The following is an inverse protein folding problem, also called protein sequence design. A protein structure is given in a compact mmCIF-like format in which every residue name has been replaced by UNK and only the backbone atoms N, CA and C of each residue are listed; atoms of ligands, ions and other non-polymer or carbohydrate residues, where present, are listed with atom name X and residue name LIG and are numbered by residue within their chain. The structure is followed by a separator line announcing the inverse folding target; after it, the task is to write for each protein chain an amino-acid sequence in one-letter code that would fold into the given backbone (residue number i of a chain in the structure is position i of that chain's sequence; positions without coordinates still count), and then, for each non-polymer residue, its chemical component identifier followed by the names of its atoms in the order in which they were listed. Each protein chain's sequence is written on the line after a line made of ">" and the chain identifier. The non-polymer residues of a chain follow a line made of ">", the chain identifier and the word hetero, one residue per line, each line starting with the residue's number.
data_IF_097546339429
#
_entry.id   IF_097546339429
#
_cell.length_a   1.000
_cell.length_b   1.000
_cell.length_c   1.000
_cell.angle_alpha   90.00
_cell.angle_beta   90.00
_cell.angle_gamma   90.00
#
_symmetry.space_group_name_H-M   'P 1'
#
loop_
_entity.id
_entity.type
_entity.pdbx_description
1 polymer ?
#
# COMPACT_ATOMS: atom_id res chain seq x y z
N UNK A 1 16.45 -4.09 -5.44
CA UNK A 1 17.81 -3.34 -5.36
C UNK A 1 17.68 -2.25 -5.13
N UNK A 2 18.67 -0.98 -4.30
CA UNK A 2 19.16 -0.04 -3.85
C UNK A 2 19.93 0.84 -4.99
N UNK A 3 20.15 1.78 -5.30
CA UNK A 3 20.71 2.09 -6.47
C UNK A 3 20.49 3.67 -5.83
N UNK A 4 22.11 4.67 -5.53
CA UNK A 4 21.75 6.03 -4.45
C UNK A 4 20.78 5.70 -3.66
N UNK A 5 20.59 5.02 -3.01
CA UNK A 5 19.80 5.32 -1.79
C UNK A 5 17.94 4.96 -2.35
N UNK A 6 18.01 5.10 -3.26
CA UNK A 6 16.69 4.61 -4.32
C UNK A 6 16.45 3.50 -4.34
N UNK A 7 15.49 2.98 -4.35
CA UNK A 7 14.31 1.45 -4.26
C UNK A 7 14.26 0.79 -5.48
N UNK A 8 15.11 0.48 -6.32
CA UNK A 8 14.53 0.36 -7.69
C UNK A 8 14.16 -1.40 -7.88
N UNK A 9 12.62 -1.47 -8.63
CA UNK A 9 12.04 -2.50 -9.47
C UNK A 9 12.37 -2.88 -10.36
N UNK A 10 13.18 -4.37 -10.29
CA UNK A 10 13.51 -4.89 -11.73
C UNK A 10 12.56 -5.90 -12.09
N UNK A 11 11.70 -5.92 -13.27
CA UNK A 11 11.28 -7.07 -13.52
C UNK A 11 11.62 -7.78 -14.71
N UNK A 12 12.49 -9.19 -14.62
CA UNK A 12 13.37 -9.95 -16.11
C UNK A 12 14.81 -9.06 -16.23
N UNK A 13 15.43 -8.10 -15.38
CA UNK A 13 16.40 -7.36 -15.44
C UNK A 13 16.32 -6.22 -15.87
N UNK A 14 15.03 -5.74 -16.21
CA UNK A 14 14.45 -4.03 -16.97
C UNK A 14 14.33 -3.49 -15.53
N UNK A 15 14.68 -2.43 -15.39
CA UNK A 15 14.27 -1.21 -14.34
C UNK A 15 12.56 -0.75 -14.96
N UNK A 16 12.07 -1.42 -13.91
CA UNK A 16 10.16 -0.78 -14.16
C UNK A 16 9.48 0.28 -13.41
N UNK A 17 10.70 0.97 -12.44
CA UNK A 17 10.23 1.78 -11.38
C UNK A 17 9.45 2.81 -11.32
N UNK A 18 9.47 3.68 -12.73
CA UNK A 18 8.85 4.90 -13.11
C UNK A 18 7.52 4.10 -13.47
N UNK A 19 7.71 2.71 -14.32
CA UNK A 19 6.40 2.21 -14.92
C UNK A 19 5.05 1.91 -14.07
N UNK A 20 5.63 1.63 -12.89
CA UNK A 20 4.63 0.61 -12.03
C UNK A 20 4.32 1.66 -11.05
N UNK A 21 4.33 2.78 -11.32
CA UNK A 21 4.06 3.92 -10.76
C UNK A 21 3.07 4.96 -11.46
N UNK A 22 2.88 4.11 -12.97
CA UNK A 22 1.63 4.67 -14.01
C UNK A 22 0.00 3.93 -13.02
N UNK A 23 -0.57 5.09 -13.45
CA UNK A 23 -2.26 4.53 -12.96
C UNK A 23 -2.71 3.61 -13.59
N UNK A 24 -2.54 3.38 -14.45
CA UNK A 24 -3.39 1.97 -15.36
C UNK A 24 -2.70 0.52 -14.64
N UNK A 25 -1.23 0.31 -14.19
CA UNK A 25 -0.50 -0.39 -13.89
C UNK A 25 -1.36 -0.59 -12.06
N UNK A 26 -1.37 0.62 -11.94
CA UNK A 26 -2.29 0.38 -10.14
C UNK A 26 -3.53 -0.22 -10.62
N UNK A 27 -4.25 0.11 -11.34
CA UNK A 27 -5.42 -0.40 -11.55
C UNK A 27 -5.42 -1.95 -12.24
N UNK A 28 -4.66 -2.40 -12.96
CA UNK A 28 -4.84 -3.45 -13.57
C UNK A 28 -4.22 -4.28 -12.17
N UNK A 29 -3.45 -3.87 -11.34
CA UNK A 29 -2.56 -4.85 -10.39
C UNK A 29 -4.04 -5.01 -9.49
N UNK A 30 -4.47 -4.08 -8.83
CA UNK A 30 -5.83 -4.66 -8.68
C UNK A 30 -7.28 -5.28 -8.85
N UNK A 31 -7.16 -5.13 -10.31
CA UNK A 31 -8.22 -5.88 -11.04
C UNK A 31 -7.66 -7.64 -11.18
N UNK A 32 -6.26 -8.02 -11.26
CA UNK A 32 -5.83 -8.89 -11.24
C UNK A 32 -5.43 -10.15 -10.05
N UNK A 33 -5.60 -8.75 -9.17
CA UNK A 33 -5.53 -9.53 -7.23
C UNK A 33 -6.51 -10.33 -6.68
N UNK A 34 -8.00 -10.24 -7.51
CA UNK A 34 -9.08 -11.32 -7.22
C UNK A 34 -8.44 -12.74 -7.56
N UNK A 35 -7.67 -12.65 -8.83
CA UNK A 35 -7.47 -14.18 -9.60
C UNK A 35 -6.55 -14.78 -8.47
N UNK A 36 -7.42 -16.24 -7.85
CA UNK A 36 -6.54 -17.18 -6.74
C UNK A 36 -5.34 -17.61 -7.16
N UNK A 37 -5.28 -17.94 -8.03
CA UNK A 37 -3.82 -18.65 -8.33
C UNK A 37 -2.59 -17.61 -8.15
N UNK A 38 -2.53 -16.40 -8.79
CA UNK A 38 -1.98 -14.96 -8.29
C UNK A 38 -1.90 -14.45 -7.48
N UNK A 39 -3.44 -14.88 -6.66
CA UNK A 39 -2.68 -14.67 -5.13
C UNK A 39 -1.84 -15.48 -4.38
N UNK A 40 -2.06 -16.87 -4.36
CA UNK A 40 -1.53 -17.61 -3.74
C UNK A 40 -0.33 -17.65 -4.27
N UNK A 41 0.75 -16.97 -5.31
CA UNK A 41 1.47 -17.07 -5.75
C UNK A 41 2.36 -16.21 -5.18
N UNK A 42 1.76 -15.04 -5.52
CA UNK A 42 2.39 -13.60 -4.49
C UNK A 42 2.44 -13.63 -2.84
N UNK A 43 1.67 -14.00 -2.00
CA UNK A 43 1.58 -14.57 -1.11
C UNK A 43 2.71 -15.03 -0.55
N UNK A 44 2.66 -16.53 -1.43
CA UNK A 44 4.13 -17.44 -1.27
C UNK A 44 5.24 -16.82 -1.03
N UNK A 45 5.33 -15.79 -2.52
CA UNK A 45 6.99 -14.71 -2.30
C UNK A 45 7.24 -14.04 -1.58
N UNK A 46 5.79 -13.12 -1.27
CA UNK A 46 6.12 -12.26 0.26
C UNK A 46 6.13 -13.07 1.44
N UNK A 47 6.06 -13.89 1.51
CA UNK A 47 6.33 -15.07 2.73
C UNK A 47 7.58 -15.11 3.11
N UNK A 48 8.20 -15.95 1.78
CA UNK A 48 9.82 -16.13 1.83
C UNK A 48 10.37 -15.51 2.19
N UNK A 49 10.54 -13.97 1.19
CA UNK A 49 10.73 -12.69 1.54
C UNK A 49 11.38 -11.93 2.98
N UNK A 50 9.84 -12.53 3.85
CA UNK A 50 9.91 -12.56 5.09
C UNK A 50 10.21 -12.98 6.04
N UNK A 51 10.33 -14.59 5.53
CA UNK A 51 10.78 -15.43 6.50
C UNK A 51 12.58 -14.85 6.04
N UNK A 52 13.56 -14.71 5.49
CA UNK A 52 14.58 -14.13 4.52
C UNK A 52 15.25 -12.95 6.07
N UNK A 53 14.33 -11.93 5.35
CA UNK A 53 14.82 -10.45 5.94
C UNK A 53 13.60 -9.58 6.63
N UNK A 54 14.26 -8.61 7.06
CA UNK A 54 13.38 -7.71 8.50
C UNK A 54 12.86 -7.07 7.18
N UNK A 55 11.16 -6.70 7.33
CA UNK A 55 10.51 -5.81 6.07
C UNK A 55 9.73 -5.16 6.68
N UNK A 56 9.59 -3.93 5.87
CA UNK A 56 8.30 -3.28 6.62
C UNK A 56 7.38 -3.46 4.88
N UNK A 57 6.12 -3.86 4.80
CA UNK A 57 5.40 -4.23 3.47
C UNK A 57 4.04 -3.77 3.55
N UNK A 58 3.71 -2.96 2.91
CA UNK A 58 2.10 -2.50 2.92
C UNK A 58 1.64 -2.69 1.19
N UNK A 59 0.15 -3.20 1.45
CA UNK A 59 -0.75 -3.52 1.15
C UNK A 59 -2.04 -3.51 1.78
N UNK A 60 -2.88 -4.43 0.91
CA UNK A 60 -4.11 -4.45 1.32
C UNK A 60 -4.94 -5.18 2.25
N UNK A 61 -3.96 -5.88 2.37
CA UNK A 61 -4.08 -7.80 3.26
C UNK A 61 -2.92 -7.84 3.90
N UNK A 62 -1.97 -7.36 3.96
CA UNK A 62 -0.79 -7.44 4.86
C UNK A 62 -0.75 -8.02 5.93
N UNK A 63 -1.32 -7.60 6.76
CA UNK A 63 -1.62 -8.15 8.43
C UNK A 63 -3.00 -8.98 8.45
N UNK A 64 -3.39 -9.55 7.11
CA UNK A 64 -4.63 -10.36 7.71
C UNK A 64 -4.34 -11.43 6.76
N UNK A 65 -3.43 -11.45 5.47
CA UNK A 65 -3.69 -13.11 4.90
C UNK A 65 -1.98 -12.82 4.90
N UNK A 66 -1.39 -12.13 4.33
CA UNK A 66 0.47 -11.78 3.94
C UNK A 66 0.92 -12.57 5.24
N UNK A 67 1.19 -11.57 6.23
CA UNK A 67 1.84 -11.53 7.84
C UNK A 67 0.90 -11.27 9.11
N UNK A 68 0.62 -12.66 9.29
CA UNK A 68 -0.99 -12.62 10.03
C UNK A 68 -0.30 -12.16 11.84
N UNK A 69 1.07 -12.69 11.91
CA UNK A 69 2.02 -12.62 12.75
C UNK A 69 2.85 -11.59 12.82
N UNK A 70 2.92 -10.74 12.08
CA UNK A 70 3.70 -9.75 12.01
C UNK A 70 3.80 -9.39 13.34
N UNK A 71 5.08 -8.44 13.54
CA UNK A 71 5.22 -7.67 14.95
C UNK A 71 4.81 -6.80 15.26
N UNK A 72 4.03 -5.72 14.38
CA UNK A 72 3.81 -4.39 14.59
C UNK A 72 2.85 -4.53 12.88
N UNK A 73 1.52 -4.44 13.45
CA UNK A 73 0.59 -4.19 12.17
C UNK A 73 -0.19 -2.73 12.29
N UNK A 74 -0.33 -1.72 11.28
CA UNK A 74 -0.77 -0.80 11.24
C UNK A 74 -1.64 -1.07 10.43
N UNK A 75 -2.86 0.02 10.38
CA UNK A 75 -3.88 0.40 9.54
C UNK A 75 -4.09 1.64 9.37
N UNK A 76 -3.09 2.13 8.34
CA UNK A 76 -3.31 3.36 7.83
C UNK A 76 -4.38 3.90 6.93
N UNK A 77 -4.76 4.70 7.51
CA UNK A 77 -6.07 5.22 6.43
C UNK A 77 -6.00 6.90 6.14
N UNK A 78 -6.60 7.00 5.20
CA UNK A 78 -7.35 8.58 5.18
C UNK A 78 -8.46 8.51 4.42
N UNK A 79 -9.32 10.07 4.32
CA UNK A 79 -10.51 9.96 3.63
C UNK A 79 -10.15 10.02 2.14
N UNK A 80 -11.25 9.73 1.26
CA UNK A 80 -11.00 9.64 -0.20
C UNK A 80 -10.59 10.94 -0.60
N UNK A 81 -11.16 11.75 0.14
CA UNK A 81 -10.99 13.25 -0.65
C UNK A 81 -9.53 13.94 0.12
N UNK A 82 -9.09 13.76 0.89
CA UNK A 82 -7.88 14.37 1.58
C UNK A 82 -6.71 13.07 0.92
N UNK A 83 -6.75 11.97 0.22
CA UNK A 83 -5.87 11.51 -1.12
C UNK A 83 -6.28 11.76 -2.19
N UNK A 84 -7.72 11.84 -2.77
CA UNK A 84 -7.74 12.75 -4.06
C UNK A 84 -7.07 14.02 -4.02
N UNK A 85 -7.20 14.88 -3.13
CA UNK A 85 -6.35 16.02 -3.08
C UNK A 85 -4.70 16.00 -3.05
N UNK A 86 -4.17 15.11 -2.36
CA UNK A 86 -2.62 14.56 -2.56
C UNK A 86 -2.45 14.26 -3.75
N UNK A 87 -3.23 12.96 -4.38
CA UNK A 87 -3.11 12.68 -6.08
C UNK A 87 -3.14 14.15 -7.37
N UNK A 88 -4.10 14.91 -6.64
CA UNK A 88 -4.11 16.10 -7.05
C UNK A 88 -3.43 16.90 -7.85
N UNK A 89 -2.56 17.02 -6.22
CA UNK A 89 -1.38 17.80 -6.72
C UNK A 89 -0.14 17.50 -7.23
N UNK A 90 -0.07 16.04 -7.05
CA UNK A 90 0.87 15.11 -7.31
C UNK A 90 1.21 15.28 -8.49
N UNK A 91 0.01 15.08 -9.71
CA UNK A 91 0.15 15.02 -10.87
C UNK A 91 -0.09 16.66 -11.18
N UNK A 92 -0.53 17.73 -11.04
CA UNK A 92 -0.44 19.38 -11.31
C UNK A 92 0.59 19.45 -10.89
N UNK A 93 2.21 18.74 -10.43
CA UNK A 93 3.41 18.80 -10.35
C UNK A 93 4.19 18.37 -11.55
N UNK A 94 3.49 17.01 -11.73
CA UNK A 94 4.37 16.45 -12.72
C UNK A 94 3.35 16.97 -14.18
N UNK A 95 2.87 17.74 -14.36
CA UNK A 95 2.20 18.50 -15.62
C UNK A 95 1.30 17.82 -16.40
N UNK A 96 0.47 16.57 -15.12
CA UNK A 96 -0.53 15.75 -15.60
C UNK A 96 -1.35 16.22 -15.41
N UNK A 97 -2.70 17.21 -16.34
CA UNK A 97 -4.01 17.30 -15.71
C UNK A 97 -4.95 15.92 -15.35
N UNK A 98 -5.28 16.51 -14.17
CA UNK A 98 -6.40 15.65 -13.73
C UNK A 98 -7.43 16.72 -12.78
N UNK A 99 -8.49 15.89 -13.06
CA UNK A 99 -10.15 16.27 -12.28
C UNK A 99 -10.06 16.04 -10.84
N UNK A 100 -10.30 16.76 -10.06
CA UNK A 100 -10.26 16.63 -8.37
C UNK A 100 -11.06 15.34 -8.53
N UNK A 101 -12.97 15.93 -8.30
CA UNK A 101 -13.40 14.99 -8.82
C UNK A 101 -13.86 13.57 -9.33
N UNK A 102 -12.72 13.60 -10.33
CA UNK A 102 -12.68 12.26 -10.58
C UNK A 102 -11.88 11.49 -10.70
N UNK A 103 -10.30 11.80 -9.87
CA UNK A 103 -9.78 11.02 -8.72
C UNK A 103 -10.13 10.68 -7.73
N UNK A 104 -10.99 11.55 -6.89
CA UNK A 104 -11.72 10.95 -5.75
C UNK A 104 -12.90 9.62 -6.28
N UNK A 105 -13.55 10.14 -7.35
CA UNK A 105 -14.39 9.32 -7.51
C UNK A 105 -13.98 7.87 -7.77
N UNK A 106 -12.82 7.62 -8.54
CA UNK A 106 -11.93 6.45 -8.83
C UNK A 106 -11.53 5.95 -7.61
N UNK A 107 -10.90 6.85 -6.62
CA UNK A 107 -10.32 6.01 -5.66
C UNK A 107 -11.77 5.49 -4.75
N UNK A 108 -12.26 6.10 -4.75
CA UNK A 108 -13.54 5.56 -3.77
C UNK A 108 -14.32 4.54 -4.64
N UNK A 109 -14.18 4.23 -5.64
CA UNK A 109 -14.71 2.45 -6.46
C UNK A 109 -13.72 2.19 -6.56
N UNK A 110 -12.35 2.00 -6.60
CA UNK A 110 -11.16 1.31 -5.86
C UNK A 110 -11.57 1.12 -4.46
N UNK A 111 -11.52 1.18 -3.46
CA UNK A 111 -11.56 1.36 -1.79
C UNK A 111 -12.71 0.34 -1.99
N UNK A 112 -14.08 0.73 -2.72
CA UNK A 112 -15.28 -0.09 -2.56
C UNK A 112 -14.69 -1.99 -3.08
N UNK A 113 -13.73 -1.38 -4.37
CA UNK A 113 -13.59 -3.09 -4.90
C UNK A 113 -12.69 -3.68 -4.01
N UNK A 114 -11.63 -2.82 -3.29
CA UNK A 114 -10.89 -3.97 -2.54
C UNK A 114 -11.29 -4.73 -0.96
N UNK A 115 -12.11 -3.59 -0.40
CA UNK A 115 -13.15 -4.18 0.72
C UNK A 115 -13.82 -5.09 0.42
N UNK A 116 -14.68 -5.22 -0.63
CA UNK A 116 -16.16 -6.01 -0.87
C UNK A 116 -15.13 -7.19 -2.00
N UNK A 117 -14.06 -7.51 -2.09
CA UNK A 117 -13.45 -8.63 -2.68
C UNK A 117 -13.96 -10.12 -2.30
N UNK A 118 -14.14 -10.65 -2.87
CA UNK A 118 -14.25 -12.02 -2.07
C UNK A 118 -13.68 -12.37 -0.94
N UNK A 119 -11.95 -12.63 -1.91
CA UNK A 119 -10.89 -12.87 -1.77
C UNK A 119 -9.84 -12.09 -1.04
N UNK A 120 -9.52 -11.99 0.24
CA UNK A 120 -8.35 -11.39 0.75
C UNK A 120 -9.05 -9.79 1.13
N UNK A 121 -10.61 -9.32 1.25
CA UNK A 121 -10.73 -8.52 1.12
C UNK A 121 -9.86 -7.32 2.30
N UNK A 122 -10.21 -6.05 1.37
CA UNK A 122 -9.13 -4.65 2.70
C UNK A 122 -10.14 -4.85 3.64
N UNK A 123 -9.46 -5.29 5.31
CA UNK A 123 -9.45 -5.40 6.40
C UNK A 123 -8.35 -4.82 7.19
N UNK A 124 -9.03 -4.56 8.19
CA UNK A 124 -8.30 -3.98 9.59
C UNK A 124 -8.11 -5.39 10.22
N UNK A 125 -7.22 -5.65 10.29
CA UNK A 125 -6.38 -6.78 11.03
C UNK A 125 -7.06 -6.45 13.05
N UNK A 126 -7.62 -7.49 13.78
CA UNK A 126 -7.83 -7.35 14.59
C UNK A 126 -6.73 -6.59 15.99
N UNK A 127 -5.69 -6.89 15.73
CA UNK A 127 -4.31 -6.37 16.57
C UNK A 127 -3.43 -5.20 15.82
N UNK A 128 -3.89 -4.72 14.53
CA UNK A 128 -3.83 -3.43 13.99
C UNK A 128 -3.75 -1.97 14.90
N UNK A 129 -3.14 -1.45 14.68
CA UNK A 129 -3.46 -0.08 15.17
C UNK A 129 -4.02 0.90 14.00
N UNK A 130 -4.62 1.56 14.07
CA UNK A 130 -5.34 2.47 13.19
C UNK A 130 -4.80 3.95 13.42
N UNK A 131 -4.02 4.19 11.81
CA UNK A 131 -3.68 5.59 12.06
C UNK A 131 -4.56 5.99 11.05
N UNK A 132 -4.87 7.35 11.30
CA UNK A 132 -5.74 8.35 10.42
C UNK A 132 -4.90 9.33 10.03
N UNK A 133 -4.59 9.07 8.59
CA UNK A 133 -3.33 10.15 8.36
C UNK A 133 -4.28 11.53 7.83
N UNK A 134 -5.52 11.67 7.56
CA UNK A 134 -6.50 12.25 6.84
C UNK A 134 -5.55 14.07 7.02
N UNK A 135 -5.28 14.25 8.03
CA UNK A 135 -5.08 15.97 8.43
C UNK A 135 -3.46 15.80 9.11
N UNK A 136 -2.69 14.26 8.55
CA UNK A 136 -0.99 14.14 9.46
C UNK A 136 -0.42 14.34 7.78
N UNK A 137 1.05 15.21 7.89
CA UNK A 137 2.05 15.40 7.21
C UNK A 137 2.97 13.59 7.15
N UNK A 138 3.71 13.81 5.83
CA UNK A 138 4.67 12.44 5.59
C UNK A 138 5.22 12.50 7.26
N UNK A 139 6.19 13.11 7.50
CA UNK A 139 6.88 13.32 8.86
C UNK A 139 6.13 12.80 10.00
N UNK A 140 4.62 13.20 10.80
CA UNK A 140 3.72 13.28 11.53
C UNK A 140 3.74 11.65 11.55
N UNK A 141 2.75 11.31 10.03
CA UNK A 141 2.74 9.48 9.65
C UNK A 141 3.89 8.86 10.21
N UNK A 142 5.05 8.95 9.62
CA UNK A 142 6.29 8.28 10.15
C UNK A 142 6.40 8.07 11.36
N UNK A 143 6.53 9.01 12.48
CA UNK A 143 6.59 9.11 13.69
C UNK A 143 6.19 8.46 14.41
N UNK A 144 4.38 8.16 14.23
CA UNK A 144 3.42 7.44 14.44
C UNK A 144 3.73 6.37 13.87
N UNK A 145 4.05 5.93 13.10
CA UNK A 145 4.14 4.09 12.43
C UNK A 145 6.27 4.04 13.26
N UNK A 146 6.93 4.36 13.30
CA UNK A 146 7.88 4.59 14.18
C UNK A 146 7.67 4.45 15.86
N UNK A 147 6.93 4.98 16.39
CA UNK A 147 5.86 5.19 17.86
C UNK A 147 5.57 3.84 18.23
N UNK A 148 4.92 3.40 17.16
CA UNK A 148 4.32 2.13 17.43
C UNK A 148 5.12 0.52 17.16
N UNK A 149 5.96 0.86 16.75
CA UNK A 149 7.08 -0.28 16.14
C UNK A 149 7.83 -0.07 17.91
N UNK A 150 8.31 1.07 18.11
CA UNK A 150 9.40 0.93 19.68
C UNK A 150 8.92 0.54 21.06
N UNK A 151 7.65 1.12 20.80
CA UNK A 151 6.44 0.11 21.80
C UNK A 151 6.11 -1.12 21.68
N UNK A 152 6.66 -2.20 20.33
CA UNK A 152 6.62 -3.33 20.76
C UNK A 152 7.80 -3.73 20.64
N UNK A 153 9.03 -3.26 20.52
CA UNK A 153 10.24 -3.71 20.62
C UNK A 153 10.75 -3.53 22.07
N UNK A 154 9.92 -3.08 23.08
CA UNK A 154 9.95 -2.55 24.57
C UNK A 154 9.14 -3.62 25.34
N UNK A 155 8.19 -4.43 24.50
CA UNK A 155 7.28 -5.19 25.26
C UNK A 155 7.91 -6.86 24.86
#
# INVERSE_FOLDING_TARGET
>A
LYEDGVQQVLLNGKNVSAEIRQEIVGNTASKISVIKEVREKLVALQRQLAAKENVVMDGRDIGTQVLPDATVKIYLTASAKERAKRRYLELKEKGMPGELEQIEADIIERDNRDMNREISPLRQAEDAVLVDASFMGIEEVTAAVIAEFEKKKQA
#
